data_IF_462824418747
#
_entry.id   IF_462824418747
#
_cell.length_a   1.000
_cell.length_b   1.000
_cell.length_c   1.000
_cell.angle_alpha   90.00
_cell.angle_beta   90.00
_cell.angle_gamma   90.00
#
_symmetry.space_group_name_H-M   'P 1'
#
loop_
_entity.id
_entity.type
_entity.pdbx_description
1 polymer ?
#
# COMPACT_ATOMS: atom_id res chain seq x y z
N UNK A 1 16.74 2.47 47.50
CA UNK A 1 17.62 2.40 45.89
C UNK A 1 16.31 1.43 45.29
N UNK A 2 15.04 1.08 46.23
CA UNK A 2 13.98 -0.06 45.85
C UNK A 2 13.34 1.17 45.25
N UNK A 3 12.75 2.04 45.49
CA UNK A 3 11.81 2.98 45.24
C UNK A 3 11.88 3.40 43.80
N UNK A 4 13.05 3.40 42.66
CA UNK A 4 13.38 3.95 41.22
C UNK A 4 12.41 2.84 40.46
N UNK A 5 12.81 1.97 41.11
CA UNK A 5 12.41 0.65 39.91
C UNK A 5 10.72 0.25 40.17
N UNK A 6 10.23 0.58 40.73
CA UNK A 6 8.61 0.67 40.91
C UNK A 6 7.77 1.70 40.34
N UNK A 7 8.66 3.11 40.07
CA UNK A 7 8.39 3.96 39.33
C UNK A 7 8.12 4.02 38.08
N UNK A 8 8.95 3.48 37.42
CA UNK A 8 9.21 3.28 36.18
C UNK A 8 8.75 1.36 35.13
N UNK A 9 8.33 0.90 36.25
CA UNK A 9 7.16 -0.09 35.61
C UNK A 9 5.87 -0.21 36.00
N UNK A 10 5.35 1.00 36.72
CA UNK A 10 4.21 1.46 36.85
C UNK A 10 3.61 2.31 35.86
N UNK A 11 4.27 3.45 35.39
CA UNK A 11 4.54 4.42 34.51
C UNK A 11 5.41 3.89 33.11
N UNK A 12 5.10 2.84 32.66
CA UNK A 12 5.32 2.89 31.11
C UNK A 12 5.09 3.62 30.43
N UNK A 13 6.08 4.49 29.80
CA UNK A 13 5.90 5.73 28.82
C UNK A 13 4.77 5.07 27.84
N UNK A 14 4.60 4.18 27.07
CA UNK A 14 3.96 3.59 26.33
C UNK A 14 2.08 3.52 26.74
N UNK A 15 2.15 3.91 27.86
CA UNK A 15 0.70 3.63 28.44
C UNK A 15 -0.01 4.64 28.54
N UNK A 16 0.85 5.88 29.45
CA UNK A 16 0.66 7.59 29.41
C UNK A 16 0.08 8.42 28.33
N UNK A 17 -0.40 7.73 27.15
CA UNK A 17 -0.66 8.19 25.78
C UNK A 17 -0.13 10.00 25.18
N UNK A 18 1.05 9.64 25.85
CA UNK A 18 2.05 10.34 25.47
C UNK A 18 2.77 10.26 23.86
N UNK A 19 2.44 11.25 22.85
CA UNK A 19 2.84 10.95 21.43
C UNK A 19 4.23 10.57 21.79
N UNK A 20 4.95 9.93 21.51
CA UNK A 20 6.42 9.44 21.39
C UNK A 20 6.57 9.72 19.84
N UNK A 21 7.42 10.23 19.62
CA UNK A 21 7.85 10.71 18.06
C UNK A 21 8.82 9.45 17.72
N UNK A 22 7.99 7.80 17.00
CA UNK A 22 7.87 6.93 16.32
C UNK A 22 7.48 5.67 17.44
N UNK A 23 6.98 6.25 18.70
CA UNK A 23 6.36 5.39 19.20
C UNK A 23 4.59 4.93 20.14
N UNK A 24 4.33 6.18 18.99
CA UNK A 24 2.82 6.36 19.12
C UNK A 24 1.59 5.52 18.22
N UNK A 25 0.65 5.07 18.59
CA UNK A 25 -0.53 4.89 17.92
C UNK A 25 -0.83 4.92 16.15
N UNK A 26 -0.28 6.37 16.05
CA UNK A 26 -0.50 6.37 14.49
C UNK A 26 0.38 6.05 13.48
N UNK A 27 0.96 5.05 13.84
CA UNK A 27 2.47 4.32 13.23
C UNK A 27 1.67 2.90 13.04
N UNK A 28 0.60 2.45 13.88
CA UNK A 28 -0.12 1.32 13.92
C UNK A 28 -1.35 1.68 13.15
N UNK A 29 -2.07 2.77 13.31
CA UNK A 29 -3.28 3.28 12.48
C UNK A 29 -2.62 3.01 10.96
N UNK A 30 -1.25 4.02 10.54
CA UNK A 30 -1.23 4.01 9.69
C UNK A 30 -1.10 2.77 8.72
N UNK A 31 -0.35 1.81 9.45
CA UNK A 31 0.30 0.39 8.70
C UNK A 31 -1.12 -0.69 8.85
N UNK A 32 -1.70 -0.32 9.71
CA UNK A 32 -2.72 -0.94 9.56
C UNK A 32 -3.88 -0.61 8.70
N UNK A 33 -4.11 0.46 8.06
CA UNK A 33 -4.87 1.38 6.65
C UNK A 33 -4.05 0.96 5.42
N UNK A 34 -2.86 0.93 5.48
CA UNK A 34 -1.92 1.09 4.00
C UNK A 34 -1.69 -0.46 3.81
N UNK A 35 -1.28 -1.12 4.25
CA UNK A 35 -1.39 -2.64 3.95
C UNK A 35 -2.57 -2.75 3.24
N UNK A 36 -3.89 -3.17 3.89
CA UNK A 36 -4.80 -3.75 3.28
C UNK A 36 -5.20 -2.75 1.58
N UNK A 37 -4.71 -1.54 1.80
CA UNK A 37 -5.08 -0.68 0.59
C UNK A 37 -4.11 -1.24 -0.08
N UNK A 38 -2.88 -1.51 -0.32
CA UNK A 38 -2.07 -1.79 -1.30
C UNK A 38 -1.93 -3.50 -1.85
N UNK A 39 -2.42 -4.25 -0.75
CA UNK A 39 -3.58 -5.63 -1.16
C UNK A 39 -4.37 -5.51 -1.92
N UNK A 40 -5.18 -4.65 -1.63
CA UNK A 40 -6.46 -4.54 -2.98
C UNK A 40 -6.62 -3.63 -4.08
N UNK A 41 -5.26 -2.53 -3.84
CA UNK A 41 -4.97 -2.07 -5.31
C UNK A 41 -4.45 -2.74 -5.79
N UNK A 42 -3.52 -4.20 -5.60
CA UNK A 42 -2.03 -4.77 -6.27
C UNK A 42 -3.26 -5.86 -7.30
N UNK A 43 -4.12 -6.62 -6.56
CA UNK A 43 -5.58 -7.43 -6.68
C UNK A 43 -6.12 -7.24 -7.92
N UNK A 44 -6.57 -5.74 -7.73
CA UNK A 44 -7.57 -5.07 -8.89
C UNK A 44 -6.84 -4.61 -10.00
N UNK A 45 -5.62 -4.58 -10.27
CA UNK A 45 -4.75 -4.35 -10.80
C UNK A 45 -4.32 -5.46 -11.89
N UNK A 46 -4.10 -6.71 -11.60
CA UNK A 46 -4.16 -8.29 -11.92
C UNK A 46 -5.12 -8.46 -12.66
N UNK A 47 -6.43 -8.33 -11.91
CA UNK A 47 -7.62 -8.50 -12.33
C UNK A 47 -8.00 -7.78 -13.68
N UNK A 48 -7.19 -6.58 -13.86
CA UNK A 48 -7.81 -6.26 -14.86
C UNK A 48 -6.74 -6.01 -15.94
N UNK A 49 -5.31 -6.12 -15.89
CA UNK A 49 -4.64 -6.94 -16.83
C UNK A 49 -4.86 -8.25 -17.46
N UNK A 50 -6.05 -9.43 -16.38
CA UNK A 50 -6.31 -10.14 -17.01
C UNK A 50 -7.03 -9.77 -17.89
N UNK A 51 -8.63 -9.34 -17.86
CA UNK A 51 -9.41 -9.07 -18.64
C UNK A 51 -9.31 -8.59 -19.73
N UNK A 52 -8.01 -7.49 -19.94
CA UNK A 52 -7.75 -6.56 -20.63
C UNK A 52 -6.36 -7.49 -21.80
N UNK A 53 -6.21 -8.15 -21.06
CA UNK A 53 -5.50 -9.48 -21.78
C UNK A 53 -6.31 -10.67 -22.60
N UNK A 54 -7.20 -11.04 -22.06
CA UNK A 54 -8.70 -11.87 -22.67
C UNK A 54 -8.84 -10.97 -23.84
N UNK A 55 -9.59 -9.60 -23.68
CA UNK A 55 -10.04 -8.71 -24.78
C UNK A 55 -9.28 -8.68 -25.98
N UNK A 56 -8.09 -8.58 -25.72
CA UNK A 56 -6.45 -8.45 -26.41
C UNK A 56 -6.38 -9.48 -27.61
N UNK A 57 -6.25 -11.10 -27.40
CA UNK A 57 -6.63 -12.36 -27.57
C UNK A 57 -8.00 -12.45 -28.14
N UNK A 58 -8.82 -12.49 -28.04
CA UNK A 58 -10.27 -12.15 -28.67
C UNK A 58 -10.02 -11.31 -29.96
N UNK A 59 -9.45 -10.09 -30.02
CA UNK A 59 -9.91 -9.20 -30.57
C UNK A 59 -9.23 -9.09 -32.38
N UNK A 60 -8.52 -10.56 -32.17
CA UNK A 60 -7.62 -10.52 -33.50
C UNK A 60 -7.99 -10.61 -35.10
N UNK A 61 -9.39 -9.82 -35.00
CA UNK A 61 -9.73 -9.80 -36.65
C UNK A 61 -10.16 -8.19 -36.52
N UNK A 62 -10.04 -7.48 -35.48
CA UNK A 62 -10.90 -6.07 -35.61
C UNK A 62 -9.79 -4.77 -35.16
N UNK A 63 -9.05 -4.16 -35.91
CA UNK A 63 -8.09 -3.48 -35.42
C UNK A 63 -8.48 -2.24 -34.29
N UNK A 64 -9.40 -1.83 -34.37
CA UNK A 64 -10.60 -0.94 -33.41
C UNK A 64 -10.37 -1.68 -32.43
N UNK A 65 -10.64 -2.57 -31.82
CA UNK A 65 -11.03 -3.68 -30.81
C UNK A 65 -9.30 -4.10 -30.12
N UNK A 66 -8.39 -4.28 -31.17
CA UNK A 66 -6.86 -4.48 -31.07
C UNK A 66 -6.47 -3.27 -30.28
N UNK A 67 -6.50 -1.34 -30.76
CA UNK A 67 -6.24 -0.59 -29.95
C UNK A 67 -7.03 -0.42 -29.09
N UNK A 68 -8.09 -0.40 -28.40
CA UNK A 68 -8.79 -0.45 -27.31
C UNK A 68 -8.02 -1.40 -26.13
N UNK A 69 -8.36 -2.74 -26.67
CA UNK A 69 -7.03 -3.69 -25.85
C UNK A 69 -5.85 -3.25 -25.17
N UNK A 70 -5.36 -2.79 -25.95
CA UNK A 70 -3.92 -1.96 -25.76
C UNK A 70 -3.76 -0.90 -25.34
N UNK A 71 -4.69 0.01 -25.25
CA UNK A 71 -4.70 1.08 -24.70
C UNK A 71 -5.62 0.65 -23.17
N UNK A 72 -6.28 -0.01 -22.76
CA UNK A 72 -6.58 -0.50 -21.64
C UNK A 72 -5.47 -1.43 -20.98
N UNK A 73 -4.54 -2.63 -21.88
CA UNK A 73 -3.47 -2.99 -21.14
C UNK A 73 -2.25 -1.41 -20.09
N UNK A 74 -1.95 -0.64 -21.76
CA UNK A 74 -1.23 0.49 -20.80
C UNK A 74 -1.92 1.25 -19.64
N UNK A 75 -3.24 1.52 -19.67
CA UNK A 75 -4.02 1.69 -18.53
C UNK A 75 -3.40 0.83 -17.19
N UNK A 76 -3.50 -0.42 -17.25
CA UNK A 76 -3.25 -1.05 -16.20
C UNK A 76 -1.65 -0.91 -16.05
N UNK A 77 -1.17 -1.17 -16.65
CA UNK A 77 0.39 -1.43 -16.08
C UNK A 77 0.55 0.09 -15.54
N UNK A 78 0.30 1.25 -16.29
CA UNK A 78 0.32 2.39 -15.25
C UNK A 78 0.26 2.19 -14.34
N UNK A 79 -1.26 2.04 -14.34
CA UNK A 79 -1.49 1.69 -12.76
C UNK A 79 -1.14 0.82 -12.10
N UNK A 80 -0.39 -0.11 -11.98
CA UNK A 80 0.65 -1.34 -11.40
C UNK A 80 2.03 -0.32 -10.86
N UNK A 81 2.49 0.26 -11.76
CA UNK A 81 3.56 1.61 -11.19
C UNK A 81 3.57 2.41 -10.63
N UNK A 82 2.19 3.01 -10.09
CA UNK A 82 1.67 4.14 -9.56
C UNK A 82 1.81 3.43 -7.81
N UNK A 83 0.87 2.31 -7.68
CA UNK A 83 1.04 1.25 -6.62
C UNK A 83 2.51 0.94 -6.10
N UNK A 84 3.13 0.33 -7.19
CA UNK A 84 4.18 0.55 -6.71
C UNK A 84 5.29 1.74 -6.01
N UNK A 85 5.18 2.77 -6.82
CA UNK A 85 5.59 4.21 -6.27
C UNK A 85 4.97 4.43 -5.01
N UNK A 86 3.74 4.44 -5.10
CA UNK A 86 3.12 4.32 -3.66
C UNK A 86 3.73 3.70 -2.71
N UNK A 87 4.00 2.69 -2.36
CA UNK A 87 4.80 1.79 -1.65
C UNK A 87 6.00 2.28 -1.18
N UNK A 88 7.27 2.58 -2.41
CA UNK A 88 8.22 3.39 -1.48
C UNK A 88 8.07 4.81 -1.32
N UNK A 89 7.05 5.50 -1.86
CA UNK A 89 7.10 6.82 -0.91
C UNK A 89 6.44 6.70 0.45
N UNK A 90 5.51 5.83 0.49
CA UNK A 90 4.95 5.21 2.09
C UNK A 90 6.00 4.79 2.89
N UNK A 91 6.83 4.08 1.99
CA UNK A 91 8.28 3.70 3.13
C UNK A 91 8.76 4.48 3.54
N UNK A 92 8.89 5.56 2.54
CA UNK A 92 10.18 6.66 2.89
C UNK A 92 9.18 7.59 4.12
N UNK A 93 8.44 8.00 4.04
CA UNK A 93 7.36 8.59 4.75
C UNK A 93 7.33 7.93 6.67
N UNK A 94 7.16 6.86 6.75
CA UNK A 94 7.02 5.74 7.63
C UNK A 94 8.77 5.62 8.18
N UNK A 95 9.82 6.44 7.97
CA UNK A 95 11.10 6.15 8.34
C UNK A 95 11.88 5.31 7.74
N UNK A 96 11.52 5.08 6.60
CA UNK A 96 11.90 3.76 6.09
C UNK A 96 13.51 4.38 5.36
N UNK A 97 14.52 4.95 5.56
CA UNK A 97 15.53 5.05 5.56
C UNK A 97 16.58 5.61 6.91
#
# INVERSE_FOLDING_TARGET
MIYERFATTILNASNVGIPVPGGGNDQTVIRSIMYPVYFWAGVVAVVVIIAAGFFYVTSSGNPQQLTRAKNAIMGAVVGLIVVLLAFSITAIVLGGL
#
